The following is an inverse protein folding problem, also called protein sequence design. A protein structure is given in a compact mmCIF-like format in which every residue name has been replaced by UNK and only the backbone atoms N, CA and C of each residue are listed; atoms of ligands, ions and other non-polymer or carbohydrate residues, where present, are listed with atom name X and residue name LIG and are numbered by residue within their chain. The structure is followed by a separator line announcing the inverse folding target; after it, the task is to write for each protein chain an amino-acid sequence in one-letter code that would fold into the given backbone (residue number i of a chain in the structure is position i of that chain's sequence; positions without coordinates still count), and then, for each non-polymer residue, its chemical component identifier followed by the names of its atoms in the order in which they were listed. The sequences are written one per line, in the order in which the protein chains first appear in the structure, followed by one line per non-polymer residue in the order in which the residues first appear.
data_IF_842190760281
#
_entry.id   IF_842190760281
#
_cell.length_a   1.000
_cell.length_b   1.000
_cell.length_c   1.000
_cell.angle_alpha   90.00
_cell.angle_beta   90.00
_cell.angle_gamma   90.00
#
_symmetry.space_group_name_H-M   'P 1'
#
loop_
_entity.id
_entity.type
_entity.pdbx_description
1 polymer ?
#
# COMPACT_ATOMS: atom_id res chain seq x y z
N UNK A 1 -20.54 -11.92 64.68
CA UNK A 1 -20.73 -11.21 66.37
C UNK A 1 -19.76 -10.06 66.01
N UNK A 2 -19.99 -8.45 66.04
CA UNK A 2 -19.36 -7.76 66.98
C UNK A 2 -18.60 -7.09 67.81
N UNK A 3 -17.87 -6.46 67.64
CA UNK A 3 -18.67 -4.89 67.45
C UNK A 3 -17.57 -3.72 67.34
N UNK A 4 -17.34 -2.94 66.78
CA UNK A 4 -17.55 -1.29 66.96
C UNK A 4 -16.38 -0.68 67.43
N UNK A 5 -15.70 0.38 67.55
CA UNK A 5 -15.92 1.61 66.70
C UNK A 5 -15.14 2.86 67.41
N UNK A 6 -14.85 3.61 66.85
CA UNK A 6 -14.44 5.27 67.35
C UNK A 6 -13.15 5.44 67.59
N UNK A 7 -12.50 6.87 67.19
CA UNK A 7 -12.97 8.03 67.14
C UNK A 7 -11.61 8.77 66.68
N UNK A 8 -11.67 9.59 65.64
CA UNK A 8 -12.88 10.72 65.27
C UNK A 8 -11.83 12.43 65.65
N UNK A 9 -11.82 12.80 64.19
CA UNK A 9 -11.17 13.84 63.94
C UNK A 9 -11.52 15.44 64.80
N UNK A 10 -10.61 16.33 64.46
CA UNK A 10 -11.47 17.42 64.81
C UNK A 10 -9.92 18.72 64.31
N UNK A 11 -10.61 19.54 63.25
CA UNK A 11 -10.05 21.23 62.86
C UNK A 11 -9.12 21.31 62.14
N UNK A 12 -9.21 22.38 61.22
CA UNK A 12 -9.69 23.46 60.56
C UNK A 12 -9.36 23.34 59.15
N UNK A 13 -10.02 23.58 58.27
CA UNK A 13 -10.73 25.33 58.18
C UNK A 13 -9.54 26.17 56.90
N UNK A 14 -10.15 26.13 56.01
CA UNK A 14 -9.87 27.25 54.99
C UNK A 14 -10.55 27.38 53.70
N UNK A 15 -11.10 27.74 53.11
CA UNK A 15 -11.49 27.77 51.70
C UNK A 15 -11.23 29.31 51.34
N UNK A 16 -10.62 29.63 50.09
CA UNK A 16 -10.68 31.39 49.84
C UNK A 16 -10.84 31.02 48.56
N UNK A 17 -11.86 31.42 48.17
CA UNK A 17 -12.28 31.86 46.37
C UNK A 17 -11.67 33.49 46.36
N UNK A 18 -11.38 33.83 45.20
CA UNK A 18 -11.17 34.84 44.59
C UNK A 18 -11.96 35.00 43.58
N UNK A 19 -12.65 36.18 43.40
CA UNK A 19 -13.36 36.54 42.39
C UNK A 19 -12.78 37.65 41.73
N UNK A 20 -13.00 37.89 40.45
CA UNK A 20 -12.78 38.60 39.61
C UNK A 20 -14.21 39.63 38.60
N UNK A 21 -14.28 40.02 39.68
CA UNK A 21 -15.46 41.41 38.45
C UNK A 21 -14.57 42.61 37.71
N UNK A 22 -14.92 43.18 36.67
CA UNK A 22 -14.69 44.01 36.11
C UNK A 22 -15.52 44.49 35.27
N UNK A 23 -16.43 44.94 35.47
CA UNK A 23 -17.91 45.96 35.00
C UNK A 23 -16.98 47.25 34.12
N UNK A 24 -17.85 47.53 32.70
CA UNK A 24 -17.83 49.03 32.55
C UNK A 24 -19.09 48.54 31.23
N UNK A 25 -19.96 48.86 31.76
CA UNK A 25 -21.36 49.87 32.15
C UNK A 25 -21.99 49.50 30.80
N UNK A 26 -23.58 49.80 30.67
CA UNK A 26 -24.39 49.64 29.73
C UNK A 26 -24.68 50.89 28.75
N UNK A 27 -25.36 50.78 27.44
CA UNK A 27 -26.34 52.01 27.08
C UNK A 27 -27.73 50.98 27.06
N UNK A 28 -28.79 50.77 27.17
CA UNK A 28 -30.10 50.45 27.27
C UNK A 28 -30.99 51.09 25.88
N UNK A 29 -31.23 50.18 25.10
CA UNK A 29 -32.28 50.26 24.13
C UNK A 29 -33.09 48.96 23.68
N UNK A 30 -34.00 47.94 24.04
CA UNK A 30 -35.29 47.16 23.55
C UNK A 30 -36.16 48.20 23.98
N UNK A 31 -37.65 47.96 22.96
CA UNK A 31 -37.74 46.83 22.37
C UNK A 31 -38.23 47.22 21.20
N UNK A 32 -38.49 46.48 20.18
CA UNK A 32 -40.01 45.87 19.71
C UNK A 32 -39.53 44.46 18.59
N UNK A 33 -40.39 43.40 19.48
CA UNK A 33 -40.69 41.97 18.18
C UNK A 33 -42.07 42.13 16.88
N UNK A 34 -41.61 42.16 15.61
CA UNK A 34 -42.34 42.19 14.97
C UNK A 34 -41.77 41.10 13.83
N UNK A 35 -42.53 40.48 12.66
CA UNK A 35 -42.84 39.09 12.69
C UNK A 35 -41.79 38.62 11.18
N UNK A 36 -40.98 37.51 11.65
CA UNK A 36 -40.30 37.04 10.69
C UNK A 36 -41.67 36.27 9.54
N UNK A 37 -41.47 37.07 8.30
CA UNK A 37 -42.36 36.47 7.26
C UNK A 37 -41.43 35.42 6.30
N UNK A 38 -41.89 34.17 6.33
CA UNK A 38 -41.23 33.49 5.75
C UNK A 38 -41.35 33.70 3.89
N UNK A 39 -40.53 34.03 3.30
CA UNK A 39 -40.24 34.38 1.90
C UNK A 39 -40.51 33.04 1.46
N UNK A 40 -41.14 32.61 1.05
CA UNK A 40 -41.46 31.98 -0.33
C UNK A 40 -40.42 31.81 -1.15
N UNK A 41 -39.65 30.45 -1.05
CA UNK A 41 -38.47 30.54 -2.25
C UNK A 41 -39.69 30.58 -3.25
N UNK A 42 -39.38 30.63 -4.19
CA UNK A 42 -40.49 30.59 -5.82
C UNK A 42 -39.44 28.96 -6.20
N UNK A 43 -40.62 28.27 -6.26
CA UNK A 43 -40.20 27.17 -7.21
C UNK A 43 -40.60 27.10 -8.14
N UNK A 44 -39.47 26.88 -8.85
CA UNK A 44 -39.04 26.90 -10.19
C UNK A 44 -39.50 25.41 -10.32
N UNK A 45 -40.32 25.60 -11.80
CA UNK A 45 -40.61 23.71 -12.14
C UNK A 45 -39.52 23.00 -12.97
N UNK A 46 -38.98 22.07 -11.98
CA UNK A 46 -38.22 20.95 -13.14
C UNK A 46 -38.63 21.09 -14.41
N UNK A 47 -37.64 21.16 -15.28
CA UNK A 47 -38.15 20.59 -17.01
C UNK A 47 -38.80 19.08 -17.19
N UNK A 48 -40.16 19.42 -17.20
CA UNK A 48 -40.50 18.33 -17.41
C UNK A 48 -40.30 17.66 -18.78
N UNK A 49 -38.78 17.17 -19.10
CA UNK A 49 -38.88 16.44 -20.49
C UNK A 49 -38.32 15.29 -20.13
N UNK A 50 -38.08 13.92 -19.03
CA UNK A 50 -37.93 12.95 -19.23
C UNK A 50 -37.89 12.40 -20.66
N UNK A 51 -37.14 12.90 -21.55
CA UNK A 51 -37.23 12.00 -23.20
C UNK A 51 -36.71 10.67 -22.57
N UNK A 52 -37.21 9.77 -23.29
CA UNK A 52 -37.17 8.27 -22.41
C UNK A 52 -35.57 7.96 -23.12
N UNK A 53 -35.16 7.77 -22.27
CA UNK A 53 -34.01 6.95 -22.37
C UNK A 53 -33.90 5.78 -23.17
N UNK A 54 -33.33 5.19 -24.11
CA UNK A 54 -33.84 3.96 -24.97
C UNK A 54 -33.59 3.09 -23.71
N UNK A 55 -34.15 1.93 -24.06
CA UNK A 55 -34.13 0.74 -22.72
C UNK A 55 -32.64 0.25 -23.14
N UNK A 56 -31.81 0.23 -21.88
CA UNK A 56 -30.81 0.07 -21.27
C UNK A 56 -29.99 -1.58 -22.59
N UNK A 57 -29.40 -0.99 -23.75
CA UNK A 57 -28.64 -2.01 -24.32
C UNK A 57 -27.37 -2.60 -23.08
N UNK A 58 -27.63 -4.10 -23.63
CA UNK A 58 -27.01 -4.60 -22.87
C UNK A 58 -25.30 -4.47 -22.79
N UNK A 59 -25.10 -4.96 -21.09
CA UNK A 59 -23.70 -4.05 -21.09
C UNK A 59 -22.12 -4.77 -21.74
N UNK A 60 -22.68 -5.86 -22.49
CA UNK A 60 -21.79 -6.43 -23.25
C UNK A 60 -21.77 -7.09 -25.04
N UNK A 61 -22.82 -5.77 -25.25
CA UNK A 61 -22.27 -5.49 -26.89
C UNK A 61 -20.84 -4.57 -27.06
N UNK A 62 -20.27 -5.10 -28.00
CA UNK A 62 -18.54 -4.70 -28.60
C UNK A 62 -19.15 -3.22 -29.05
N UNK A 63 -19.08 -2.25 -28.38
CA UNK A 63 -19.24 -0.77 -28.69
C UNK A 63 -18.06 -0.59 -30.02
N UNK A 64 -18.96 -1.15 -31.21
CA UNK A 64 -17.87 -0.82 -33.02
C UNK A 64 -17.72 1.10 -32.63
N UNK A 65 -16.29 1.43 -32.60
CA UNK A 65 -15.94 2.65 -32.70
C UNK A 65 -16.49 3.40 -33.76
N UNK A 66 -17.10 4.14 -34.50
CA UNK A 66 -17.32 4.56 -36.03
C UNK A 66 -16.01 4.41 -36.92
N UNK A 67 -15.61 4.25 -37.72
CA UNK A 67 -14.60 4.39 -38.21
C UNK A 67 -14.99 5.84 -38.91
N UNK A 68 -13.79 6.04 -38.63
CA UNK A 68 -13.77 8.24 -39.42
C UNK A 68 -13.40 9.08 -38.31
N UNK A 69 -13.03 9.04 -37.32
CA UNK A 69 -12.46 10.46 -36.67
C UNK A 69 -11.11 10.03 -36.23
N UNK A 70 -10.36 10.25 -37.67
CA UNK A 70 -8.60 10.27 -37.17
C UNK A 70 -8.48 11.61 -36.80
N UNK A 71 -7.41 11.13 -35.45
CA UNK A 71 -7.09 12.29 -34.47
C UNK A 71 -7.72 11.45 -33.14
N UNK A 72 -8.23 10.13 -32.85
CA UNK A 72 -8.81 9.73 -31.47
C UNK A 72 -7.65 9.32 -30.72
N UNK A 73 -6.54 9.92 -30.18
CA UNK A 73 -5.30 9.54 -29.56
C UNK A 73 -4.72 8.67 -29.13
N UNK A 74 -3.86 8.23 -29.52
CA UNK A 74 -2.62 7.25 -29.32
C UNK A 74 -2.32 6.75 -27.73
N UNK A 75 -2.99 7.68 -27.02
CA UNK A 75 -3.03 6.71 -25.54
C UNK A 75 -4.30 6.32 -25.20
N UNK A 76 -5.60 6.93 -25.58
CA UNK A 76 -6.44 5.52 -25.83
C UNK A 76 -6.52 4.17 -25.92
N UNK A 77 -5.39 4.96 -27.76
CA UNK A 77 -5.73 3.61 -28.48
C UNK A 77 -4.19 2.50 -27.72
N UNK A 78 -3.49 3.05 -27.25
CA UNK A 78 -2.28 2.40 -26.12
C UNK A 78 -3.16 2.14 -24.80
N UNK A 79 -3.99 1.98 -23.84
CA UNK A 79 -4.62 1.90 -23.10
C UNK A 79 -5.37 0.71 -23.40
N UNK A 80 -6.52 0.88 -24.38
CA UNK A 80 -7.14 -0.52 -24.97
C UNK A 80 -6.18 -1.38 -25.22
N UNK A 81 -5.22 -1.33 -26.12
CA UNK A 81 -4.05 -2.28 -26.41
C UNK A 81 -4.02 -3.29 -25.07
N UNK A 82 -3.13 -1.84 -24.17
CA UNK A 82 -2.93 -2.94 -22.76
C UNK A 82 -4.39 -3.30 -22.00
N UNK A 83 -5.36 -3.08 -22.02
CA UNK A 83 -6.53 -3.29 -21.37
C UNK A 83 -7.05 -5.27 -22.20
N UNK A 84 -7.29 -4.81 -23.75
CA UNK A 84 -7.49 -5.81 -23.97
C UNK A 84 -6.22 -7.42 -24.12
N UNK A 85 -5.04 -7.20 -23.76
CA UNK A 85 -3.89 -7.72 -23.60
C UNK A 85 -4.01 -8.44 -22.26
N UNK A 86 -4.14 -7.00 -21.46
CA UNK A 86 -3.80 -8.02 -20.04
C UNK A 86 -5.14 -8.49 -19.18
N UNK A 87 -6.31 -8.10 -19.38
CA UNK A 87 -7.49 -8.05 -19.02
C UNK A 87 -8.06 -9.72 -18.95
N UNK A 88 -7.45 -10.47 -19.94
CA UNK A 88 -7.76 -12.00 -19.56
C UNK A 88 -7.13 -12.45 -18.58
N UNK A 89 -5.81 -12.26 -18.14
CA UNK A 89 -4.85 -12.79 -17.19
C UNK A 89 -6.00 -12.22 -15.99
N UNK A 90 -6.41 -11.41 -15.74
CA UNK A 90 -6.89 -10.64 -14.38
C UNK A 90 -8.08 -11.52 -13.92
N UNK A 91 -8.33 -11.94 -12.43
CA UNK A 91 -8.73 -12.75 -12.13
C UNK A 91 -9.40 -12.44 -10.44
N UNK A 92 -10.86 -12.16 -10.63
CA UNK A 92 -11.49 -11.95 -9.27
C UNK A 92 -11.29 -13.03 -7.89
N UNK A 93 -10.79 -13.03 -6.69
CA UNK A 93 -10.68 -13.73 -5.76
C UNK A 93 -11.39 -13.37 -4.83
N UNK A 94 -12.96 -14.15 -4.53
CA UNK A 94 -13.52 -14.19 -3.45
C UNK A 94 -12.98 -15.09 -1.91
N UNK A 95 -13.14 -14.50 -1.19
CA UNK A 95 -13.36 -14.89 -0.25
C UNK A 95 -14.22 -15.12 0.98
N UNK A 96 -15.05 -16.09 1.06
CA UNK A 96 -15.35 -16.73 2.36
C UNK A 96 -14.86 -16.69 3.38
N UNK A 97 -15.40 -15.95 4.89
CA UNK A 97 -15.23 -15.93 6.01
C UNK A 97 -16.34 -16.07 6.86
N UNK A 98 -16.14 -16.85 8.08
CA UNK A 98 -17.76 -16.79 9.14
C UNK A 98 -17.58 -15.37 9.50
N UNK A 99 -16.95 -13.89 8.67
CA UNK A 99 -17.10 -12.87 9.66
C UNK A 99 -18.01 -11.73 7.96
N UNK A 100 -18.31 -12.77 6.62
CA UNK A 100 -18.51 -11.64 5.48
C UNK A 100 -17.55 -12.55 4.53
N UNK A 101 -17.79 -11.64 2.96
CA UNK A 101 -16.98 -12.02 2.05
C UNK A 101 -16.39 -10.58 1.82
N UNK A 102 -14.85 -11.31 1.61
CA UNK A 102 -13.84 -10.74 0.76
C UNK A 102 -13.54 -10.77 -0.10
N UNK A 103 -13.57 -9.21 -1.11
CA UNK A 103 -13.14 -9.06 -2.28
C UNK A 103 -12.00 -8.59 -3.21
N UNK A 104 -11.26 -9.14 -3.98
CA UNK A 104 -10.10 -8.73 -4.22
C UNK A 104 -9.78 -9.44 -5.83
N UNK A 105 -8.76 -8.73 -6.00
CA UNK A 105 -8.22 -9.24 -7.49
C UNK A 105 -6.97 -9.98 -7.53
N UNK A 106 -6.55 -10.86 -8.53
CA UNK A 106 -5.14 -11.50 -8.47
C UNK A 106 -5.12 -11.35 -10.43
N UNK A 107 -3.98 -12.26 -10.93
CA UNK A 107 -3.40 -12.32 -12.18
C UNK A 107 -2.69 -13.45 -12.16
N UNK A 108 -3.01 -14.14 -13.19
CA UNK A 108 -2.45 -15.81 -13.89
C UNK A 108 -0.95 -15.39 -14.22
N UNK A 109 0.29 -15.83 -13.49
CA UNK A 109 1.59 -15.65 -13.86
C UNK A 109 1.98 -17.00 -14.77
N UNK A 110 1.57 -18.13 -14.72
CA UNK A 110 1.73 -19.48 -15.24
C UNK A 110 0.58 -20.05 -16.09
N UNK A 111 0.99 -21.55 -16.81
CA UNK A 111 0.19 -22.29 -17.07
C UNK A 111 -0.19 -23.63 -15.76
N UNK A 112 0.79 -23.09 -15.13
CA UNK A 112 0.50 -24.64 -14.25
C UNK A 112 -0.83 -23.88 -12.91
N UNK A 113 -1.46 -22.68 -13.12
CA UNK A 113 -2.44 -22.10 -12.31
C UNK A 113 -2.22 -21.63 -11.17
N UNK A 114 -0.67 -20.75 -11.32
CA UNK A 114 -0.71 -20.02 -9.91
C UNK A 114 -0.93 -18.65 -10.79
N UNK A 115 -1.28 -18.23 -9.12
CA UNK A 115 -2.06 -16.77 -9.04
C UNK A 115 -1.64 -15.96 -8.10
N UNK A 116 -0.85 -14.67 -8.28
CA UNK A 116 -0.31 -13.63 -7.70
C UNK A 116 -1.68 -12.37 -6.95
N UNK A 117 -1.97 -12.44 -5.84
CA UNK A 117 -2.74 -11.62 -5.40
C UNK A 117 -1.61 -11.05 -3.93
N UNK A 118 -2.64 -10.28 -3.67
CA UNK A 118 -2.23 -9.63 -1.65
C UNK A 118 -2.70 -10.27 -0.85
N UNK A 119 -1.61 -10.41 0.35
CA UNK A 119 -1.91 -11.51 1.15
C UNK A 119 -3.32 -10.81 2.16
N UNK A 120 -3.43 -9.40 2.02
CA UNK A 120 -4.81 -8.76 2.95
C UNK A 120 -5.93 -9.23 2.16
N UNK A 121 -5.69 -9.85 0.88
CA UNK A 121 -7.47 -10.02 -0.13
C UNK A 121 -7.59 -11.64 0.68
N UNK A 122 -6.35 -12.48 1.04
CA UNK A 122 -6.98 -13.85 1.65
C UNK A 122 -6.85 -14.37 3.10
N UNK A 123 -6.31 -13.16 3.59
CA UNK A 123 -5.83 -13.34 4.94
C UNK A 123 -7.61 -13.83 6.06
N UNK A 124 -8.64 -13.68 5.20
CA UNK A 124 -9.61 -13.91 6.00
C UNK A 124 -10.25 -15.33 5.60
N UNK A 125 -9.20 -16.53 5.00
CA UNK A 125 -9.98 -17.38 4.27
C UNK A 125 -9.86 -18.29 5.56
N UNK A 126 -11.16 -18.85 5.89
CA UNK A 126 -10.79 -19.81 7.17
C UNK A 126 -10.12 -21.33 6.84
N UNK A 127 -10.15 -21.98 5.38
CA UNK A 127 -9.53 -23.21 5.04
C UNK A 127 -8.46 -22.66 4.31
N UNK A 128 -7.93 -21.88 4.16
CA UNK A 128 -6.71 -21.88 3.29
C UNK A 128 -6.97 -21.85 1.85
N UNK A 129 -8.35 -21.74 1.18
CA UNK A 129 -8.77 -22.04 0.03
C UNK A 129 -9.64 -20.14 -0.35
N UNK A 130 -10.09 -20.42 -1.51
CA UNK A 130 -10.46 -18.84 -2.20
C UNK A 130 -11.13 -19.16 -3.50
N UNK A 131 -12.28 -18.79 -4.09
CA UNK A 131 -12.62 -18.76 -5.13
C UNK A 131 -12.00 -18.06 -6.02
N UNK A 132 -11.35 -18.11 -7.40
CA UNK A 132 -11.00 -17.57 -8.29
C UNK A 132 -12.33 -17.33 -9.52
N UNK A 133 -12.54 -15.94 -9.95
CA UNK A 133 -13.54 -16.13 -10.84
C UNK A 133 -12.56 -15.35 -12.21
N UNK A 134 -12.58 -15.98 -13.22
CA UNK A 134 -11.88 -16.06 -14.68
C UNK A 134 -12.77 -14.41 -15.40
N UNK A 135 -12.37 -14.69 -16.54
CA UNK A 135 -12.93 -13.43 -17.56
C UNK A 135 -14.13 -13.88 -18.20
N UNK A 136 -13.79 -14.96 -18.35
CA UNK A 136 -15.17 -15.88 -18.80
C UNK A 136 -16.67 -15.62 -17.94
N UNK A 137 -16.66 -15.57 -17.02
CA UNK A 137 -17.16 -16.08 -15.58
C UNK A 137 -16.65 -17.02 -15.17
N UNK A 138 -16.49 -18.47 -15.33
CA UNK A 138 -16.03 -19.52 -15.18
C UNK A 138 -14.94 -19.31 -13.66
N UNK A 139 -15.38 -19.86 -12.83
CA UNK A 139 -15.20 -20.14 -10.94
C UNK A 139 -14.68 -21.36 -10.64
N UNK A 140 -13.04 -21.16 -10.45
CA UNK A 140 -12.68 -22.22 -9.85
C UNK A 140 -11.94 -22.17 -8.33
N UNK A 141 -11.65 -23.62 -7.66
CA UNK A 141 -11.12 -23.29 -6.42
C UNK A 141 -9.53 -23.08 -6.22
N UNK A 142 -9.16 -22.15 -5.52
CA UNK A 142 -7.88 -22.05 -5.49
C UNK A 142 -7.30 -22.19 -3.86
N UNK A 143 -6.16 -23.04 -3.72
CA UNK A 143 -5.26 -23.29 -2.63
C UNK A 143 -4.43 -22.29 -1.94
N UNK A 144 -4.51 -21.66 -0.85
CA UNK A 144 -2.94 -19.98 -0.81
C UNK A 144 -2.15 -21.51 -0.41
N UNK A 145 -1.37 -21.34 -0.95
CA UNK A 145 -0.08 -22.27 -1.08
C UNK A 145 1.00 -21.75 -0.93
N UNK A 146 1.33 -20.15 -0.56
CA UNK A 146 2.11 -19.62 0.04
C UNK A 146 1.93 -17.88 0.31
N UNK A 147 2.61 -17.68 0.71
CA UNK A 147 2.72 -16.09 1.57
C UNK A 147 3.24 -15.53 2.46
N UNK A 148 3.42 -14.06 2.17
CA UNK A 148 4.66 -12.71 2.45
C UNK A 148 3.85 -11.99 2.98
N UNK A 149 3.75 -11.47 4.30
CA UNK A 149 2.72 -10.96 5.00
C UNK A 149 3.58 -9.12 5.05
N UNK A 150 4.68 -9.17 5.22
CA UNK A 150 5.79 -8.53 4.97
C UNK A 150 5.41 -7.53 3.98
N UNK A 151 5.70 -8.41 2.73
CA UNK A 151 5.83 -7.61 1.82
C UNK A 151 3.94 -7.56 0.57
N UNK A 152 3.24 -8.43 1.69
CA UNK A 152 1.87 -8.25 1.44
C UNK A 152 1.62 -9.14 -0.13
N UNK A 153 2.05 -10.20 0.21
CA UNK A 153 1.82 -11.44 -1.10
C UNK A 153 1.64 -12.16 -0.89
N UNK A 154 0.64 -12.88 -1.78
CA UNK A 154 0.53 -14.23 -1.64
C UNK A 154 0.15 -14.89 -3.10
N UNK A 155 0.45 -16.50 -3.19
CA UNK A 155 0.12 -17.21 -4.18
C UNK A 155 -0.78 -18.07 -4.22
N UNK A 156 -2.20 -18.12 -5.17
CA UNK A 156 -3.15 -19.17 -4.68
C UNK A 156 -3.09 -20.19 -6.02
N UNK A 157 -3.29 -21.28 -6.08
CA UNK A 157 -2.71 -22.15 -6.89
C UNK A 157 -4.43 -23.00 -7.31
N UNK A 158 -4.66 -22.67 -8.49
CA UNK A 158 -5.85 -23.05 -9.22
C UNK A 158 -6.20 -24.89 -9.01
N UNK A 159 -6.99 -25.40 -8.06
CA UNK A 159 -7.02 -27.08 -8.24
C UNK A 159 -7.27 -27.59 -9.93
N UNK A 160 -8.26 -27.12 -10.86
CA UNK A 160 -8.19 -27.57 -11.87
C UNK A 160 -7.77 -26.45 -12.99
N UNK A 161 -6.28 -26.14 -13.02
CA UNK A 161 -5.92 -25.42 -14.46
C UNK A 161 -6.34 -25.55 -15.69
N UNK A 162 -6.94 -25.05 -16.21
CA UNK A 162 -7.21 -25.25 -17.77
C UNK A 162 -7.11 -23.91 -18.25
N UNK A 163 -6.13 -24.69 -19.88
CA UNK A 163 -5.72 -24.23 -20.53
C UNK A 163 -6.33 -22.61 -21.67
N UNK A 164 -7.69 -22.87 -20.84
CA UNK A 164 -8.43 -21.96 -21.85
C UNK A 164 -8.81 -21.08 -21.53
N UNK A 165 -8.34 -21.45 -19.65
CA UNK A 165 -8.83 -19.91 -18.95
C UNK A 165 -7.54 -19.23 -18.65
N UNK A 166 -6.41 -20.72 -18.48
CA UNK A 166 -5.25 -19.50 -17.90
C UNK A 166 -4.27 -18.77 -19.04
N UNK A 167 -4.36 -17.26 -19.26
CA UNK A 167 -3.39 -16.60 -19.65
C UNK A 167 -2.54 -15.79 -19.04
N UNK A 168 -1.31 -16.41 -19.08
CA UNK A 168 -0.39 -16.05 -18.10
C UNK A 168 0.45 -14.12 -18.49
N UNK A 169 0.57 -13.74 -17.26
CA UNK A 169 0.88 -12.19 -18.11
C UNK A 169 2.16 -12.26 -17.90
N UNK A 170 2.30 -11.04 -18.71
CA UNK A 170 4.21 -10.68 -19.22
C UNK A 170 4.81 -10.01 -17.90
N UNK A 171 5.96 -10.40 -17.23
CA UNK A 171 6.42 -9.44 -16.46
C UNK A 171 7.54 -8.54 -16.87
N UNK A 172 7.23 -7.31 -16.43
CA UNK A 172 8.56 -6.30 -16.52
C UNK A 172 9.24 -6.58 -15.98
N UNK A 173 10.02 -4.97 -16.06
CA UNK A 173 11.16 -4.62 -15.03
C UNK A 173 11.07 -3.47 -14.28
N UNK A 174 10.63 -3.18 -13.13
CA UNK A 174 10.22 -2.18 -12.45
C UNK A 174 11.58 -1.21 -11.91
N UNK A 175 12.91 -1.75 -12.55
CA UNK A 175 14.15 -0.90 -12.24
C UNK A 175 14.42 0.11 -13.23
N UNK A 176 13.40 -0.23 -14.37
CA UNK A 176 13.85 1.13 -15.54
C UNK A 176 12.45 1.98 -15.46
N UNK A 177 11.70 1.89 -14.17
CA UNK A 177 10.52 3.16 -14.62
C UNK A 177 11.15 4.15 -14.23
N UNK A 178 10.24 4.86 -14.86
CA UNK A 178 10.28 6.87 -14.59
C UNK A 178 9.14 7.23 -14.16
N UNK A 179 9.40 8.09 -13.47
CA UNK A 179 8.25 9.34 -13.06
C UNK A 179 7.59 10.11 -14.48
N UNK A 180 6.61 9.50 -14.87
CA UNK A 180 5.73 10.15 -16.27
C UNK A 180 5.47 8.62 -16.81
N UNK A 181 6.42 7.70 -16.55
CA UNK A 181 5.91 6.82 -17.85
C UNK A 181 4.37 6.38 -17.29
N UNK A 182 3.39 5.57 -18.20
CA UNK A 182 1.69 5.28 -18.68
C UNK A 182 1.94 4.19 -17.33
N UNK A 183 0.97 3.87 -16.57
CA UNK A 183 0.32 2.70 -16.33
C UNK A 183 -1.38 2.46 -16.11
N UNK A 184 -1.36 1.22 -16.27
CA UNK A 184 -2.91 0.32 -16.58
C UNK A 184 -2.81 -0.08 -15.35
N UNK A 185 -3.73 0.22 -14.46
CA UNK A 185 -4.17 -0.64 -13.28
C UNK A 185 -5.66 -1.23 -13.64
N UNK A 186 -5.64 -2.73 -13.84
CA UNK A 186 -6.63 -3.62 -13.88
C UNK A 186 -6.80 -4.37 -12.31
N UNK A 187 -8.43 -4.37 -12.19
CA UNK A 187 -8.82 -5.23 -11.35
C UNK A 187 -10.82 -5.92 -10.88
N UNK A 188 -11.20 -6.11 -10.18
CA UNK A 188 -12.25 -6.25 -10.28
C UNK A 188 -13.23 -5.19 -8.94
N UNK A 189 -13.28 -4.29 -9.12
CA UNK A 189 -13.94 -3.39 -7.30
C UNK A 189 -15.29 -3.18 -7.76
N UNK A 190 -15.65 -4.13 -6.78
CA UNK A 190 -17.66 -3.95 -6.38
C UNK A 190 -18.45 -5.81 -6.95
N UNK A 191 -17.45 -6.31 -8.25
CA UNK A 191 -18.30 -7.20 -8.71
C UNK A 191 -18.73 -6.66 -9.93
N UNK A 192 -18.19 -5.53 -10.53
CA UNK A 192 -18.60 -4.80 -11.57
C UNK A 192 -17.46 -4.92 -12.81
N UNK A 193 -17.98 -5.87 -13.40
CA UNK A 193 -17.44 -6.20 -14.82
C UNK A 193 -16.00 -5.84 -15.02
N UNK A 194 -15.01 -5.90 -14.21
CA UNK A 194 -13.71 -5.56 -14.71
C UNK A 194 -13.74 -3.77 -14.79
N UNK A 195 -12.72 -3.21 -13.75
CA UNK A 195 -12.71 -2.02 -13.71
C UNK A 195 -11.16 -1.66 -14.59
N UNK A 196 -10.42 -1.10 -15.43
CA UNK A 196 -9.26 -0.33 -16.14
C UNK A 196 -9.43 1.15 -15.20
N UNK A 197 -7.99 1.60 -14.41
CA UNK A 197 -7.87 2.78 -14.39
C UNK A 197 -6.60 3.08 -14.68
N UNK A 198 -6.58 4.44 -15.79
CA UNK A 198 -4.86 4.26 -15.95
C UNK A 198 -4.74 5.93 -15.06
N UNK A 199 -3.05 5.55 -15.26
CA UNK A 199 -2.14 7.18 -14.65
C UNK A 199 -0.39 7.09 -15.01
N UNK A 200 -0.09 7.61 -14.41
CA UNK A 200 1.60 7.46 -14.22
C UNK A 200 1.90 6.72 -12.94
N UNK A 201 3.12 6.97 -12.98
CA UNK A 201 4.24 6.65 -12.03
C UNK A 201 4.29 7.80 -12.12
N UNK A 202 4.15 8.15 -10.49
CA UNK A 202 4.16 9.50 -9.67
C UNK A 202 5.54 9.44 -8.93
N UNK A 203 5.81 8.61 -8.38
CA UNK A 203 7.19 8.32 -7.77
C UNK A 203 7.50 6.89 -7.81
N UNK A 204 8.61 6.87 -7.68
CA UNK A 204 9.63 5.48 -6.96
C UNK A 204 10.06 5.42 -5.83
N UNK A 205 9.42 5.00 -5.03
CA UNK A 205 9.64 5.73 -3.37
C UNK A 205 10.64 4.49 -2.65
N UNK A 206 11.88 4.05 -2.06
CA UNK A 206 12.77 3.84 -1.58
C UNK A 206 11.89 2.88 -0.72
N UNK A 207 10.92 3.00 0.08
CA UNK A 207 10.03 2.46 0.89
C UNK A 207 9.22 2.55 0.98
N UNK A 208 7.86 1.79 1.79
CA UNK A 208 6.69 2.56 2.51
C UNK A 208 6.30 1.54 3.33
N UNK A 209 5.96 2.42 4.45
CA UNK A 209 4.92 1.46 4.83
C UNK A 209 3.49 1.58 4.77
N UNK A 210 2.66 -0.13 4.57
CA UNK A 210 1.60 0.07 4.09
C UNK A 210 0.73 0.50 5.63
N UNK A 211 0.67 0.76 6.88
CA UNK A 211 0.00 0.79 7.70
C UNK A 211 -0.77 0.18 8.16
N UNK A 212 -1.17 0.08 9.87
CA UNK A 212 -1.43 -1.16 10.28
C UNK A 212 -0.71 -2.03 10.96
N UNK A 213 -0.22 -3.38 11.30
CA UNK A 213 0.03 -4.40 12.20
C UNK A 213 1.32 -5.19 11.29
N UNK A 214 1.52 -4.42 10.43
CA UNK A 214 3.07 -4.94 9.77
C UNK A 214 4.24 -4.01 10.57
N UNK A 215 5.03 -4.33 10.88
CA UNK A 215 6.21 -3.65 11.74
C UNK A 215 7.16 -3.73 10.44
N UNK A 216 7.31 -4.16 9.31
CA UNK A 216 8.34 -3.87 8.06
C UNK A 216 7.86 -3.13 6.90
N UNK A 217 8.32 -1.91 6.20
CA UNK A 217 7.91 -1.52 4.85
C UNK A 217 8.71 -2.52 3.65
N UNK A 218 7.36 -2.33 2.46
CA UNK A 218 7.80 -2.79 1.61
C UNK A 218 9.01 -1.84 0.87
N UNK A 219 9.91 -2.39 0.20
CA UNK A 219 11.00 -2.19 -0.50
C UNK A 219 10.20 -1.61 -1.61
N UNK A 220 11.09 -0.18 -2.18
CA UNK A 220 10.92 -0.09 -3.72
C UNK A 220 9.77 0.38 -4.51
N UNK A 221 8.71 0.31 -3.36
CA UNK A 221 7.21 0.63 -3.66
C UNK A 221 7.04 1.75 -5.11
N UNK A 222 6.21 0.97 -5.84
CA UNK A 222 5.32 2.29 -7.12
C UNK A 222 4.09 3.53 -6.24
N UNK A 223 4.71 4.67 -6.44
CA UNK A 223 3.61 5.20 -6.28
C UNK A 223 2.51 5.68 -7.80
N UNK A 224 1.82 5.33 -7.73
CA UNK A 224 1.12 6.16 -9.00
C UNK A 224 -0.41 7.12 -8.50
N UNK A 225 -1.38 7.53 -9.51
CA UNK A 225 -2.15 8.57 -9.31
C UNK A 225 -3.24 7.76 -10.50
N UNK A 226 -3.30 6.70 -11.18
CA UNK A 226 -4.37 5.64 -11.55
C UNK A 226 -4.67 5.02 -10.40
N UNK A 227 -6.36 5.15 -9.95
CA UNK A 227 -7.43 5.74 -9.25
C UNK A 227 -6.70 3.91 -8.71
N UNK A 228 -6.47 3.81 -7.30
CA UNK A 228 -6.38 2.23 -6.76
C UNK A 228 -8.29 2.52 -5.89
N UNK A 229 -8.52 1.59 -5.56
CA UNK A 229 -9.84 1.40 -4.91
C UNK A 229 -10.40 0.22 -4.52
N UNK A 230 -10.73 -0.03 -3.46
CA UNK A 230 -11.24 -1.63 -3.41
C UNK A 230 -11.51 -2.67 -4.29
N UNK A 231 -10.82 -3.78 -4.23
CA UNK A 231 -11.10 -4.87 -5.44
C UNK A 231 -9.67 -4.04 -6.37
N UNK A 232 -9.34 -3.23 -6.22
CA UNK A 232 -8.10 -3.12 -7.20
C UNK A 232 -6.89 -4.29 -6.56
N UNK A 233 -6.87 -4.18 -5.25
CA UNK A 233 -5.89 -4.91 -4.34
C UNK A 233 -5.72 -6.46 -5.37
N UNK A 234 -4.47 -6.39 -4.91
CA UNK A 234 -3.87 -8.05 -5.71
C UNK A 234 -3.80 -7.71 -6.76
N UNK A 235 -4.06 -7.02 -8.02
CA UNK A 235 -4.33 -6.80 -9.48
C UNK A 235 -3.08 -6.07 -10.02
N UNK A 236 -2.94 -6.54 -10.98
CA UNK A 236 -1.48 -6.06 -11.85
C UNK A 236 -1.52 -4.52 -12.43
N UNK A 237 -0.55 -4.04 -12.00
CA UNK A 237 -0.40 -2.41 -12.89
C UNK A 237 0.71 -2.60 -14.08
N UNK A 238 0.31 -2.56 -14.97
CA UNK A 238 0.13 -2.88 -16.32
C UNK A 238 1.74 -1.40 -16.64
N UNK A 239 2.72 -1.60 -17.35
CA UNK A 239 3.09 -0.65 -18.73
C UNK A 239 2.14 -0.67 -20.04
N UNK A 240 2.87 0.62 -20.64
CA UNK A 240 2.16 0.63 -22.28
C UNK A 240 3.06 -0.47 -23.06
N UNK A 241 3.49 -1.63 -22.40
CA UNK A 241 3.87 -2.79 -23.40
C UNK A 241 2.62 -3.53 -22.91
N UNK A 242 1.87 -3.51 -21.78
CA UNK A 242 1.02 -4.71 -21.39
C UNK A 242 1.85 -5.59 -20.40
N UNK A 243 3.10 -5.24 -20.29
CA UNK A 243 3.50 -6.24 -18.94
C UNK A 243 3.20 -5.44 -17.54
N UNK A 244 3.25 -6.70 -16.52
CA UNK A 244 3.17 -6.36 -15.53
C UNK A 244 4.25 -5.55 -14.73
N UNK A 245 4.07 -4.22 -14.17
CA UNK A 245 5.29 -3.64 -13.24
C UNK A 245 4.63 -3.35 -11.54
N UNK A 246 3.38 -3.46 -11.59
CA UNK A 246 3.90 -4.10 -10.26
C UNK A 246 2.43 -4.07 -9.65
N UNK A 247 2.22 -4.68 -8.42
CA UNK A 247 0.89 -5.60 -7.81
C UNK A 247 0.47 -4.38 -7.07
N UNK A 248 -1.15 -3.86 -7.10
CA UNK A 248 -1.81 -2.84 -6.58
C UNK A 248 -1.85 -3.09 -5.10
N UNK A 249 -2.01 -2.57 -4.13
CA UNK A 249 -1.84 -2.62 -2.88
C UNK A 249 -2.94 -1.98 -1.89
N UNK A 250 -2.38 -0.74 -1.89
CA UNK A 250 -2.76 0.03 -1.01
C UNK A 250 -2.96 1.70 -1.52
N UNK A 251 -3.87 2.78 -0.74
CA UNK A 251 -4.18 3.78 -1.23
C UNK A 251 -3.43 4.45 0.34
N UNK A 252 -2.69 5.85 0.01
CA UNK A 252 -2.44 6.85 1.11
C UNK A 252 -4.30 7.12 1.58
N UNK A 253 -4.50 6.70 2.79
CA UNK A 253 -5.84 7.70 3.12
C UNK A 253 -5.52 8.14 4.51
N UNK A 254 -4.91 9.21 4.57
CA UNK A 254 -4.94 10.06 5.49
C UNK A 254 -6.12 10.31 6.78
N UNK A 255 -7.37 10.00 6.20
CA UNK A 255 -8.79 10.51 6.45
C UNK A 255 -9.35 8.73 7.64
N UNK A 256 -8.90 7.67 7.28
CA UNK A 256 -9.33 6.49 7.54
C UNK A 256 -10.32 6.23 6.76
N UNK A 257 -11.09 6.57 5.76
CA UNK A 257 -12.47 6.84 4.94
C UNK A 257 -12.20 6.30 3.82
N UNK A 258 -11.09 5.29 3.65
CA UNK A 258 -10.91 4.16 1.83
C UNK A 258 -10.80 5.21 0.91
N UNK A 259 -10.83 6.35 1.15
CA UNK A 259 -11.53 7.01 -0.23
C UNK A 259 -9.98 7.07 -1.25
N UNK A 260 -9.88 6.85 -2.23
CA UNK A 260 -8.44 7.55 -3.03
C UNK A 260 -8.47 8.87 -3.27
N UNK A 261 -7.28 9.76 -3.03
CA UNK A 261 -7.09 10.99 -3.40
C UNK A 261 -5.98 11.07 -4.16
N UNK A 262 -5.90 10.08 -5.26
CA UNK A 262 -4.79 10.26 -6.54
C UNK A 262 -3.61 9.97 -5.72
N UNK A 263 -3.63 9.18 -4.66
CA UNK A 263 -2.05 8.04 -4.42
C UNK A 263 -2.31 7.06 -4.23
N UNK A 264 -1.93 6.22 -4.87
CA UNK A 264 -2.22 4.70 -5.27
C UNK A 264 -0.55 4.02 -4.69
N UNK A 265 -0.50 2.85 -4.35
CA UNK A 265 0.94 2.03 -4.52
C UNK A 265 0.63 0.84 -5.13
N UNK A 266 2.05 0.57 -5.38
CA UNK A 266 1.67 -1.00 -6.03
C UNK A 266 2.93 -1.38 -5.41
N UNK A 267 3.41 -2.77 -5.41
CA UNK A 267 4.51 -3.56 -5.03
C UNK A 267 5.65 -3.61 -6.43
N UNK A 268 6.61 -3.66 -6.40
CA UNK A 268 7.29 -4.00 -7.65
C UNK A 268 7.26 -4.89 -8.30
N UNK A 269 6.99 -4.86 -9.58
CA UNK A 269 7.34 -6.39 -10.26
C UNK A 269 8.94 -7.26 -9.68
N UNK A 270 9.76 -6.49 -9.18
CA UNK A 270 11.19 -7.33 -9.29
C UNK A 270 11.32 -8.16 -7.80
N UNK A 271 10.30 -7.32 -6.90
CA UNK A 271 10.15 -8.05 -5.88
C UNK A 271 9.01 -8.99 -5.81
N UNK A 272 7.78 -9.13 -6.66
CA UNK A 272 7.16 -10.41 -6.99
C UNK A 272 8.27 -11.45 -7.60
N UNK A 273 8.82 -11.72 -8.74
CA UNK A 273 9.63 -12.22 -8.81
C UNK A 273 10.90 -12.51 -7.96
N UNK A 274 11.42 -11.83 -6.80
CA UNK A 274 12.32 -12.57 -6.05
C UNK A 274 11.33 -13.72 -4.94
N UNK A 275 10.21 -13.11 -4.86
CA UNK A 275 9.11 -13.54 -3.53
C UNK A 275 8.40 -14.77 -4.60
N UNK A 276 7.72 -14.36 -5.27
CA UNK A 276 6.80 -15.54 -5.69
C UNK A 276 7.49 -16.95 -5.62
N UNK A 277 8.40 -16.98 -6.75
CA UNK A 277 8.97 -18.85 -6.54
C UNK A 277 9.58 -19.17 -5.47
N UNK A 278 9.66 -18.15 -4.19
CA UNK A 278 10.06 -19.01 -3.25
C UNK A 278 8.43 -19.67 -2.59
N UNK A 279 7.67 -18.73 -2.50
CA UNK A 279 6.28 -19.13 -1.83
C UNK A 279 6.17 -20.49 -2.89
N UNK A 280 6.05 -20.31 -3.88
CA UNK A 280 5.50 -21.83 -5.33
C UNK A 280 6.12 -22.65 -4.42
N UNK A 281 7.83 -22.46 -4.00
CA UNK A 281 8.54 -23.79 -3.75
C UNK A 281 8.32 -24.50 -2.43
N UNK A 282 8.54 -23.32 -1.25
CA UNK A 282 8.34 -23.48 -0.28
C UNK A 282 7.11 -23.17 0.94
N UNK A 283 6.25 -22.32 0.51
CA UNK A 283 5.22 -21.85 0.97
C UNK A 283 5.34 -20.50 1.96
N UNK A 284 6.90 -19.74 1.61
CA UNK A 284 7.55 -19.10 2.36
C UNK A 284 8.64 -18.05 1.70
N UNK A 285 8.73 -16.90 2.28
CA UNK A 285 9.94 -16.65 2.02
C UNK A 285 10.87 -15.78 2.65
N UNK A 286 12.25 -15.85 2.70
CA UNK A 286 13.11 -15.51 3.64
C UNK A 286 13.85 -13.89 3.60
N UNK A 287 13.40 -13.29 4.10
CA UNK A 287 13.64 -12.07 3.95
C UNK A 287 15.11 -11.45 4.44
N UNK A 288 16.44 -10.82 4.24
CA UNK A 288 17.41 -10.43 4.47
C UNK A 288 17.42 -9.68 5.96
N UNK A 289 18.02 -9.73 6.63
CA UNK A 289 18.24 -8.98 7.58
C UNK A 289 19.38 -8.20 8.22
N UNK A 290 19.45 -7.20 8.69
CA UNK A 290 20.41 -6.67 9.32
C UNK A 290 20.18 -6.59 11.30
N UNK A 291 18.74 -6.47 11.66
CA UNK A 291 19.07 -6.26 13.19
C UNK A 291 19.06 -5.13 13.80
N UNK A 292 18.97 -4.02 12.73
CA UNK A 292 18.60 -2.76 13.93
C UNK A 292 17.58 -2.02 13.32
N UNK A 293 16.57 -0.90 14.19
CA UNK A 293 16.05 -0.08 14.07
C UNK A 293 16.44 1.22 13.32
N UNK A 294 16.18 1.46 12.67
CA UNK A 294 16.50 2.85 11.67
C UNK A 294 15.95 4.14 11.80
N UNK A 295 16.48 5.41 11.88
CA UNK A 295 15.66 6.43 11.63
C UNK A 295 16.58 7.34 10.62
N UNK A 296 15.77 8.14 9.92
CA UNK A 296 16.49 8.96 8.99
C UNK A 296 17.11 9.87 10.14
N UNK A 297 18.08 10.72 9.55
CA UNK A 297 18.83 11.44 10.43
C UNK A 297 18.43 13.06 10.38
N UNK A 298 18.92 13.43 11.56
CA UNK A 298 17.94 14.95 11.63
C UNK A 298 19.13 15.80 11.51
N UNK A 299 18.49 16.38 10.42
CA UNK A 299 19.46 17.37 9.77
C UNK A 299 19.71 18.28 11.04
N UNK A 300 19.28 19.08 11.74
CA UNK A 300 19.32 19.83 12.56
C UNK A 300 20.53 19.91 13.11
N UNK A 301 20.02 18.36 14.42
CA UNK A 301 21.19 17.53 15.15
C UNK A 301 22.40 16.93 14.70
N UNK A 302 21.97 16.49 13.71
CA UNK A 302 23.69 15.78 12.42
C UNK A 302 24.53 17.39 12.62
N UNK A 303 23.73 18.42 12.36
CA UNK A 303 25.33 19.73 12.16
C UNK A 303 25.90 20.43 13.36
N UNK A 304 24.43 19.93 14.92
CA UNK A 304 25.29 20.23 15.90
C UNK A 304 26.20 19.20 16.43
N UNK A 305 26.66 18.25 15.60
CA UNK A 305 27.78 16.87 16.04
C UNK A 305 28.39 16.82 14.82
N UNK A 306 28.33 17.54 13.76
CA UNK A 306 29.48 17.91 12.71
C UNK A 306 29.22 16.34 12.02
N UNK A 307 28.16 15.89 12.27
CA UNK A 307 27.79 14.43 11.44
C UNK A 307 26.86 14.92 9.68
N UNK A 308 27.38 13.93 8.72
CA UNK A 308 26.41 13.87 7.77
C UNK A 308 24.70 14.23 7.91
N UNK A 309 24.43 15.54 7.07
CA UNK A 309 23.47 15.14 6.91
C UNK A 309 22.15 14.34 6.07
N UNK A 310 22.90 13.40 5.31
CA UNK A 310 22.10 12.57 4.99
C UNK A 310 22.79 11.14 5.68
N UNK A 311 21.95 9.95 5.62
CA UNK A 311 22.36 8.72 6.15
C UNK A 311 21.08 8.08 6.76
N UNK A 312 21.67 6.99 7.30
CA UNK A 312 20.62 6.40 8.27
C UNK A 312 21.18 6.34 9.69
N UNK A 313 20.36 6.50 10.57
CA UNK A 313 20.43 7.06 12.17
C UNK A 313 20.57 5.33 12.69
N UNK A 314 21.30 4.02 13.24
CA UNK A 314 20.95 3.47 14.00
C UNK A 314 20.64 3.87 15.20
N UNK A 315 19.10 3.60 15.37
CA UNK A 315 18.10 3.92 16.99
C UNK A 315 18.54 3.14 17.96
N UNK A 316 18.23 1.63 17.35
CA UNK A 316 18.51 0.23 18.23
C UNK A 316 18.53 -0.53 17.61
N UNK A 317 19.21 -1.36 18.49
CA UNK A 317 20.11 -2.68 17.71
C UNK A 317 19.45 -4.01 18.70
N UNK A 318 19.46 -5.03 18.00
CA UNK A 318 18.86 -6.03 18.16
C UNK A 318 20.10 -7.17 18.62
N UNK A 319 19.87 -8.14 19.25
CA UNK A 319 21.08 -9.58 18.83
C UNK A 319 21.31 -9.96 17.47
N UNK A 320 22.21 -9.87 16.42
CA UNK A 320 22.18 -10.44 15.56
C UNK A 320 23.06 -9.97 14.47
N UNK A 321 23.08 -9.73 13.16
CA UNK A 321 24.33 -9.46 12.02
C UNK A 321 24.81 -7.95 12.44
N UNK A 322 24.41 -7.03 12.68
CA UNK A 322 24.87 -5.20 12.69
C UNK A 322 25.63 -5.72 14.39
N UNK A 323 25.14 -6.14 15.32
CA UNK A 323 25.47 -6.48 17.10
C UNK A 323 27.19 -6.68 16.26
N UNK A 324 27.00 -8.09 15.75
CA UNK A 324 28.21 -9.14 15.75
C UNK A 324 29.02 -8.69 14.99
N UNK A 325 28.85 -7.55 14.10
CA UNK A 325 29.77 -6.97 13.16
C UNK A 325 30.12 -5.66 14.35
N UNK A 326 29.90 -5.64 15.30
CA UNK A 326 30.66 -4.22 15.76
C UNK A 326 29.68 -2.69 15.71
N UNK A 327 28.17 -2.99 14.70
CA UNK A 327 27.73 -1.50 14.68
C UNK A 327 26.94 -1.42 16.01
N UNK A 328 26.84 -0.43 16.52
CA UNK A 328 26.47 0.47 17.28
C UNK A 328 25.55 1.44 17.51
N UNK A 329 24.08 1.23 18.15
CA UNK A 329 23.02 2.42 18.55
C UNK A 329 23.78 3.68 18.72
N UNK A 330 23.55 4.57 17.65
CA UNK A 330 24.27 6.27 17.38
C UNK A 330 25.17 6.34 16.14
N UNK A 331 25.22 4.96 15.33
CA UNK A 331 26.23 4.82 14.53
C UNK A 331 25.16 5.73 13.15
N UNK A 332 26.04 6.03 11.88
CA UNK A 332 25.14 6.67 11.12
C UNK A 332 26.20 5.75 9.77
N UNK A 333 25.01 5.04 8.99
CA UNK A 333 25.10 4.53 8.19
C UNK A 333 24.78 5.46 6.63
N UNK A 334 26.13 5.64 6.18
CA UNK A 334 26.66 6.23 5.20
C UNK A 334 26.54 5.63 3.51
N UNK A 335 26.58 4.52 3.33
CA UNK A 335 26.85 3.79 2.03
C UNK A 335 26.54 2.20 2.51
N UNK A 336 26.56 1.24 1.50
CA UNK A 336 25.93 -0.14 1.74
C UNK A 336 27.22 -0.65 0.23
N UNK A 337 28.21 -1.26 0.33
CA UNK A 337 28.86 -1.63 -0.68
C UNK A 337 29.65 -0.14 -1.79
N UNK A 338 29.92 0.61 -1.40
CA UNK A 338 30.10 1.67 -2.06
C UNK A 338 28.99 2.77 -2.85
N UNK A 339 27.40 2.15 -2.72
CA UNK A 339 26.42 2.71 -2.88
C UNK A 339 25.65 3.96 -1.55
N UNK A 340 25.68 4.71 -2.13
CA UNK A 340 25.15 5.90 -1.27
C UNK A 340 23.52 5.39 -0.32
N UNK A 341 23.62 5.34 0.89
CA UNK A 341 22.40 5.27 1.95
C UNK A 341 22.05 6.94 2.59
N UNK A 342 20.74 7.03 1.97
CA UNK A 342 20.36 8.70 2.27
C UNK A 342 19.31 8.52 3.13
N UNK A 343 18.59 7.63 3.07
CA UNK A 343 17.04 7.19 3.95
C UNK A 343 17.05 5.85 4.25
N UNK A 344 16.29 5.69 5.42
CA UNK A 344 16.23 3.97 5.52
C UNK A 344 15.64 3.43 4.46
N UNK A 345 14.99 3.70 4.01
CA UNK A 345 14.34 3.08 2.98
C UNK A 345 15.31 2.39 1.79
N UNK A 346 16.61 3.36 1.61
CA UNK A 346 17.10 3.11 0.76
C UNK A 346 18.18 1.82 0.74
N UNK A 347 18.55 1.79 2.62
CA UNK A 347 19.15 0.58 2.75
C UNK A 347 18.30 -0.70 3.46
N UNK A 348 16.66 -0.64 3.32
CA UNK A 348 16.25 -1.74 3.29
C UNK A 348 15.86 -1.96 1.82
N UNK A 349 15.64 -1.19 0.42
CA UNK A 349 15.83 -1.56 -0.48
C UNK A 349 16.88 -2.38 -0.81
N UNK A 350 18.12 -1.66 -0.45
CA UNK A 350 19.48 -2.31 -1.12
C UNK A 350 19.61 -4.08 -0.40
N UNK A 351 19.43 -3.90 1.03
CA UNK A 351 19.09 -5.25 1.73
C UNK A 351 18.34 -6.27 0.86
N UNK A 352 17.39 -5.96 0.39
CA UNK A 352 15.76 -7.07 -0.55
C UNK A 352 15.96 -6.66 -1.54
N UNK A 353 16.66 -6.11 -2.73
CA UNK A 353 16.95 -6.02 -3.86
C UNK A 353 18.66 -6.98 -4.40
N UNK A 354 19.35 -6.49 -3.62
CA UNK A 354 20.74 -6.60 -3.42
C UNK A 354 21.96 -8.18 -2.97
N UNK A 355 21.14 -8.52 -1.77
CA UNK A 355 21.46 -9.60 -1.33
C UNK A 355 20.44 -10.47 -0.49
N UNK A 356 20.99 -11.47 -0.24
CA UNK A 356 20.23 -12.56 0.21
C UNK A 356 21.12 -13.15 1.73
N UNK A 357 19.91 -13.83 2.30
CA UNK A 357 20.54 -14.59 3.88
C UNK A 357 21.93 -15.20 3.80
N UNK A 358 23.09 -14.47 4.09
CA UNK A 358 24.41 -15.46 4.31
C UNK A 358 25.31 -14.80 3.65
N UNK A 359 24.82 -13.55 2.83
CA UNK A 359 26.17 -12.78 2.28
C UNK A 359 26.51 -11.61 2.79
N UNK A 360 27.69 -11.49 2.19
CA UNK A 360 28.73 -10.16 3.34
C UNK A 360 28.45 -9.05 2.80
N UNK A 361 28.43 -7.65 3.22
CA UNK A 361 28.44 -6.53 2.87
C UNK A 361 28.86 -5.99 3.32
N UNK A 362 29.47 -4.76 2.86
CA UNK A 362 30.05 -3.46 3.50
C UNK A 362 29.36 -2.54 3.57
N UNK A 363 29.37 -2.37 5.20
CA UNK A 363 28.51 -1.05 5.22
C UNK A 363 29.82 -0.13 5.93
N UNK A 364 29.49 1.16 5.09
CA UNK A 364 30.11 2.50 5.50
C UNK A 364 29.35 3.28 6.51
N UNK A 365 30.09 3.75 7.97
CA UNK A 365 29.37 4.87 9.30
C UNK A 365 30.79 5.91 9.26
N UNK A 366 29.86 6.72 9.22
CA UNK A 366 30.14 8.80 9.51
C UNK A 366 30.81 8.29 10.44
N UNK A 367 31.83 9.22 11.07
CA UNK A 367 32.67 9.36 12.06
C UNK A 367 32.70 10.33 12.51
N UNK A 368 32.35 10.19 13.74
CA UNK A 368 32.76 12.09 14.51
C UNK A 368 34.13 13.00 14.23
N UNK A 369 34.33 14.00 12.89
CA UNK A 369 35.47 14.66 12.78
C UNK A 369 35.38 14.62 11.06
N UNK A 370 34.99 13.59 10.85
CA UNK A 370 35.22 13.77 9.28
C UNK A 370 35.21 12.29 8.40
N UNK A 371 34.94 11.52 7.84
CA UNK A 371 34.94 10.30 6.92
C UNK A 371 34.43 9.49 7.17
N UNK A 372 34.79 8.03 6.99
CA UNK A 372 34.21 7.29 7.23
C UNK A 372 35.02 5.75 8.13
N UNK A 373 34.05 4.73 8.03
CA UNK A 373 34.67 3.33 8.62
C UNK A 373 34.36 2.91 8.05
N UNK A 374 34.64 1.22 7.65
CA UNK A 374 33.94 0.30 7.14
C UNK A 374 33.81 -0.74 8.02
N UNK A 375 32.60 -1.65 7.63
CA UNK A 375 32.40 -2.78 8.20
C UNK A 375 31.81 -3.82 7.80
N UNK A 376 32.31 -4.92 7.87
CA UNK A 376 31.74 -6.21 6.92
C UNK A 376 30.82 -6.84 7.81
N UNK A 377 29.99 -7.39 7.40
CA UNK A 377 28.02 -7.53 7.95
C UNK A 377 27.88 -8.68 7.35
N UNK A 378 27.71 -9.79 7.72
CA UNK A 378 26.97 -11.18 7.08
C UNK A 378 25.63 -10.96 7.25
N UNK A 379 24.75 -10.62 6.52
CA UNK A 379 23.15 -10.52 6.58
C UNK A 379 22.60 -11.75 6.82
N UNK A 380 21.68 -11.43 7.57
CA UNK A 380 21.10 -12.57 8.58
C UNK A 380 19.59 -12.84 8.26
N UNK A 381 19.12 -13.95 8.41
CA UNK A 381 17.85 -13.99 8.13
C UNK A 381 16.45 -13.14 8.90
N UNK A 382 15.95 -12.92 8.31
CA UNK A 382 14.32 -12.34 9.16
C UNK A 382 13.70 -13.62 9.76
N UNK A 383 13.47 -13.49 11.32
CA UNK A 383 12.56 -14.66 11.54
C UNK A 383 11.60 -14.72 11.10
N UNK A 384 11.05 -15.77 10.81
CA UNK A 384 9.64 -16.50 10.08
C UNK A 384 8.48 -15.76 11.24
N UNK A 385 7.01 -15.62 10.71
CA UNK A 385 6.37 -15.67 11.34
C UNK A 385 5.59 -16.77 12.27
#
# INVERSE_FOLDING_TARGET
MHTRDRLGWLLSGILIGIIFMASCDMSDSSPTARPTTADAAQSRPLPTSLAQLPPDAPADAPQTRPAGQGGADAYSDTIAAVFSKGNPSVVRIDVSSGQGESLGTGFVVDTAGHIVTNYHVIAGSSDGAVIVQFVDGEAEVGDVIGFDQDADLAVVKVRNPNASILFPVELGDSSVLRVGDMVLAIGNPFGENRTATAGIISAVRASKHEGGSSVFSIPGVLQTDAAINPGNSGGPLFNSRGQVVGVNTFILDPSGRGANIGIGYAIPINLVKRIVPALIANGSYTHPLLGAELAAVNSLAARQKNLPSKGVLVTKLYEGPAANAGIRQGDVIVAVNGQAILEPGDLISFLEFNTTPGDTITISIAEEGGGTRDVQVQVGARPGR
#
